data_IF_839519815249
#
_entry.id   IF_839519815249
#
_cell.length_a   1.000
_cell.length_b   1.000
_cell.length_c   1.000
_cell.angle_alpha   90.00
_cell.angle_beta   90.00
_cell.angle_gamma   90.00
#
_symmetry.space_group_name_H-M   'P 1'
#
loop_
_entity.id
_entity.type
_entity.pdbx_description
1 polymer ?
#
# COMPACT_ATOMS: atom_id res chain seq x y z
N UNK A 1 7.74 -2.43 -12.53
CA UNK A 1 6.25 -1.99 -12.95
C UNK A 1 5.86 -2.28 -14.15
N UNK A 2 5.00 -2.74 -14.77
CA UNK A 2 4.91 -2.92 -15.98
C UNK A 2 3.98 -1.29 -16.63
N UNK A 3 5.14 -1.07 -17.42
CA UNK A 3 5.02 0.67 -17.91
C UNK A 3 3.28 0.48 -18.79
N UNK A 4 3.06 -0.08 -19.21
CA UNK A 4 2.22 -0.76 -20.02
C UNK A 4 -0.03 -1.35 -18.81
N UNK A 5 -0.71 -0.69 -18.99
CA UNK A 5 -1.17 0.37 -19.67
C UNK A 5 -0.93 1.49 -19.37
N UNK A 6 -0.60 1.90 -17.89
CA UNK A 6 -0.62 2.82 -16.67
C UNK A 6 0.44 4.22 -17.28
N UNK A 7 1.36 4.24 -18.45
CA UNK A 7 1.39 5.36 -18.28
C UNK A 7 1.12 6.32 -19.87
N UNK A 8 0.35 5.39 -20.45
CA UNK A 8 -0.82 5.95 -22.06
C UNK A 8 -1.46 7.06 -21.47
N UNK A 9 -1.19 8.03 -22.81
CA UNK A 9 -2.33 9.20 -23.01
C UNK A 9 -3.20 8.51 -22.84
N UNK A 10 -3.79 7.67 -23.47
CA UNK A 10 -5.41 7.08 -23.11
C UNK A 10 -5.72 6.82 -21.75
N UNK A 11 -4.58 5.99 -21.22
CA UNK A 11 -5.55 6.02 -19.36
C UNK A 11 -5.54 7.43 -19.34
N UNK A 12 -4.73 7.92 -18.80
CA UNK A 12 -4.79 9.38 -18.93
C UNK A 12 -6.18 9.93 -18.74
N UNK A 13 -5.99 9.93 -19.99
CA UNK A 13 -8.10 10.70 -20.23
C UNK A 13 -8.80 9.58 -19.94
N UNK A 14 -8.85 8.34 -19.76
CA UNK A 14 -9.83 7.58 -19.58
C UNK A 14 -9.69 7.51 -18.16
N UNK A 15 -8.99 7.49 -17.21
CA UNK A 15 -8.71 7.97 -15.58
C UNK A 15 -9.42 9.47 -15.51
N UNK A 16 -9.14 10.42 -16.32
CA UNK A 16 -10.28 11.80 -15.73
C UNK A 16 -11.49 11.83 -16.07
N UNK A 17 -12.41 11.06 -17.40
CA UNK A 17 -13.50 10.56 -17.62
C UNK A 17 -13.74 10.02 -16.35
N UNK A 18 -13.59 8.80 -15.58
CA UNK A 18 -14.44 8.17 -14.56
C UNK A 18 -14.41 9.03 -13.50
N UNK A 19 -13.08 9.72 -13.12
CA UNK A 19 -12.99 10.62 -12.24
C UNK A 19 -14.21 11.90 -12.04
N UNK A 20 -14.14 11.89 -13.12
CA UNK A 20 -15.55 13.04 -13.70
C UNK A 20 -16.66 12.53 -13.44
N UNK A 21 -17.18 11.62 -13.80
CA UNK A 21 -18.41 10.70 -13.96
C UNK A 21 -18.62 9.96 -12.03
N UNK A 22 -17.78 9.67 -11.49
CA UNK A 22 -17.83 9.41 -10.38
C UNK A 22 -16.75 9.74 -9.37
N UNK A 23 -16.83 11.11 -8.52
CA UNK A 23 -16.25 11.88 -8.33
C UNK A 23 -16.01 11.02 -6.77
N UNK A 24 -16.90 10.24 -6.03
CA UNK A 24 -16.30 9.91 -4.91
C UNK A 24 -16.05 8.48 -5.08
N UNK A 25 -15.36 7.88 -3.59
CA UNK A 25 -15.04 6.89 -3.84
C UNK A 25 -15.80 5.35 -3.60
N UNK A 26 -16.06 4.62 -4.42
CA UNK A 26 -17.12 3.52 -4.49
C UNK A 26 -17.34 2.58 -3.39
N UNK A 27 -15.61 1.96 -2.39
CA UNK A 27 -15.55 1.50 -1.73
C UNK A 27 -16.14 2.27 0.01
N UNK A 28 -15.91 3.61 -0.08
CA UNK A 28 -16.38 4.67 1.08
C UNK A 28 -17.82 4.57 0.82
N UNK A 29 -18.19 4.82 -0.54
CA UNK A 29 -20.12 5.12 -0.52
C UNK A 29 -20.41 4.35 -0.24
N UNK A 30 -19.97 2.99 -0.27
CA UNK A 30 -20.62 1.14 -0.30
C UNK A 30 -20.82 1.62 1.54
N UNK A 31 -19.74 1.73 2.05
CA UNK A 31 -19.50 2.06 4.05
C UNK A 31 -20.46 2.94 4.19
N UNK A 32 -21.00 4.02 3.51
CA UNK A 32 -21.57 4.91 3.99
C UNK A 32 -21.04 6.36 4.04
N UNK A 33 -19.79 6.13 4.10
CA UNK A 33 -19.25 7.38 4.03
C UNK A 33 -18.69 8.24 2.40
N UNK A 34 -18.66 9.29 2.44
CA UNK A 34 -18.61 10.77 1.16
C UNK A 34 -16.90 10.92 1.50
N UNK A 35 -16.39 10.31 0.41
CA UNK A 35 -15.11 10.49 0.54
C UNK A 35 -14.20 11.05 -0.97
N UNK A 36 -13.98 11.69 -1.43
CA UNK A 36 -13.25 11.91 -2.82
C UNK A 36 -12.57 10.69 -3.34
N UNK A 37 -12.58 10.38 -4.49
CA UNK A 37 -11.82 9.47 -5.26
C UNK A 37 -10.76 10.05 -5.94
N UNK A 38 -9.43 9.81 -5.45
CA UNK A 38 -8.01 10.36 -6.23
C UNK A 38 -7.30 9.38 -7.18
N UNK A 39 -7.99 7.97 -7.03
CA UNK A 39 -7.27 6.98 -8.01
C UNK A 39 -8.18 6.14 -8.92
N UNK A 40 -7.69 5.36 -9.86
CA UNK A 40 -8.99 4.77 -10.66
C UNK A 40 -8.26 3.16 -10.99
N UNK A 41 -8.52 2.25 -10.00
CA UNK A 41 -8.45 0.77 -9.97
C UNK A 41 -9.20 0.07 -10.96
N UNK A 42 -8.47 -0.95 -11.76
CA UNK A 42 -9.23 -2.38 -12.27
C UNK A 42 -9.77 -3.01 -11.30
N UNK A 43 -11.11 -3.38 -11.74
CA UNK A 43 -11.70 -3.91 -10.50
C UNK A 43 -11.03 -5.58 -10.91
N UNK A 44 -11.09 -6.00 -11.99
CA UNK A 44 -10.77 -7.18 -12.54
C UNK A 44 -8.93 -6.67 -12.92
N UNK A 45 -7.79 -7.33 -12.71
CA UNK A 45 -6.44 -6.55 -12.64
C UNK A 45 -6.35 -7.69 -13.80
N UNK A 46 -5.33 -6.03 -15.17
CA UNK A 46 -4.88 -6.68 -15.95
C UNK A 46 -4.24 -7.75 -16.05
N UNK A 47 -3.51 -8.13 -15.27
CA UNK A 47 -2.50 -9.27 -15.30
C UNK A 47 -3.56 -10.44 -15.26
N UNK A 48 -4.94 -10.65 -14.44
CA UNK A 48 -5.52 -11.40 -15.03
C UNK A 48 -6.47 -11.45 -15.55
N UNK A 49 -6.32 -11.11 -16.78
CA UNK A 49 -7.13 -10.92 -17.93
C UNK A 49 -8.41 -9.37 -17.82
N UNK A 50 -8.03 -9.10 -17.11
CA UNK A 50 -8.81 -7.63 -16.93
C UNK A 50 -9.54 -6.99 -18.25
N UNK A 51 -10.05 -6.41 -19.14
CA UNK A 51 -9.77 -4.95 -20.11
C UNK A 51 -9.36 -3.75 -19.82
N UNK A 52 -8.30 -3.66 -20.28
CA UNK A 52 -7.36 -2.12 -19.59
C UNK A 52 -8.54 -1.18 -20.05
N UNK A 53 -9.27 -0.86 -20.99
CA UNK A 53 -10.25 0.32 -21.91
C UNK A 53 -11.36 0.41 -21.11
N UNK A 54 -11.90 -0.95 -20.72
CA UNK A 54 -13.63 -0.92 -19.94
C UNK A 54 -13.75 0.03 -19.05
N UNK A 55 -14.68 1.02 -18.78
CA UNK A 55 -15.23 1.64 -18.01
C UNK A 55 -15.75 0.89 -17.10
N UNK A 56 -16.18 -0.19 -17.57
CA UNK A 56 -17.57 -0.98 -16.25
C UNK A 56 -15.95 -2.03 -15.47
N UNK A 57 -15.11 -2.27 -15.91
CA UNK A 57 -13.48 -2.69 -15.51
C UNK A 57 -12.97 -1.90 -14.39
N UNK A 58 -13.19 -0.69 -14.52
CA UNK A 58 -13.04 0.64 -13.36
C UNK A 58 -14.02 0.82 -12.37
N UNK A 59 -12.86 1.64 -11.36
CA UNK A 59 -13.38 1.80 -9.82
C UNK A 59 -13.03 3.48 -9.66
N UNK A 60 -13.33 3.77 -8.94
CA UNK A 60 -13.05 5.13 -8.07
C UNK A 60 -13.00 4.84 -6.94
N UNK A 61 -11.36 4.78 -6.56
CA UNK A 61 -11.46 4.78 -4.95
C UNK A 61 -10.33 6.03 -4.46
N UNK A 62 -10.52 5.87 -3.11
CA UNK A 62 -10.00 7.12 -2.67
C UNK A 62 -7.82 6.03 -2.45
N UNK A 63 -7.07 7.06 -1.85
CA UNK A 63 -6.07 6.69 -1.62
C UNK A 63 -5.51 5.29 -0.60
N UNK A 64 -6.09 5.41 0.21
CA UNK A 64 -6.59 4.60 1.41
C UNK A 64 -7.30 3.20 1.15
N UNK A 65 -8.43 3.40 0.16
CA UNK A 65 -9.27 2.07 -0.39
C UNK A 65 -8.29 1.32 -1.21
N UNK A 66 -7.74 2.08 -2.42
CA UNK A 66 -6.42 1.39 -3.29
C UNK A 66 -5.36 0.95 -2.98
N UNK A 67 -4.80 1.57 -2.05
CA UNK A 67 -3.33 0.91 -0.87
C UNK A 67 -4.07 -0.22 -0.12
N UNK A 68 -5.37 -0.47 0.06
CA UNK A 68 -5.48 -1.41 0.97
C UNK A 68 -6.46 -2.48 -0.07
N UNK A 69 -6.66 -2.63 -0.98
CA UNK A 69 -7.01 -3.49 -2.30
C UNK A 69 -5.33 -3.96 -2.66
N UNK A 70 -4.12 -3.36 -3.01
CA UNK A 70 -3.02 -3.81 -3.42
C UNK A 70 -2.46 -4.54 -2.31
N UNK A 71 -2.79 -3.89 -1.29
CA UNK A 71 -1.64 -4.92 -0.05
C UNK A 71 -3.02 -6.36 -0.05
N UNK A 72 -3.85 -6.66 0.01
CA UNK A 72 -4.70 -7.42 -0.33
C UNK A 72 -4.62 -8.98 -1.71
N UNK A 73 -4.17 -7.98 -2.74
CA UNK A 73 -3.53 -8.32 -4.19
C UNK A 73 -2.39 -9.08 -3.89
N UNK A 74 -1.44 -8.02 -3.47
CA UNK A 74 -0.10 -8.60 -3.25
C UNK A 74 0.01 -9.06 -2.05
N UNK A 75 -0.70 -9.99 -1.10
CA UNK A 75 -0.04 -10.45 -0.59
C UNK A 75 0.44 -10.12 0.99
N UNK A 76 0.29 -9.07 1.32
CA UNK A 76 0.73 -8.24 2.28
C UNK A 76 2.05 -7.83 2.51
N UNK A 77 2.39 -8.12 1.23
CA UNK A 77 4.18 -8.62 0.62
C UNK A 77 5.41 -7.71 1.56
N UNK A 78 5.04 -6.63 1.99
CA UNK A 78 6.08 -5.71 2.65
C UNK A 78 6.40 -6.09 4.09
N UNK A 79 5.67 -5.74 5.17
CA UNK A 79 5.58 -5.48 6.26
C UNK A 79 5.37 -7.18 6.88
N UNK A 80 5.18 -8.50 6.66
CA UNK A 80 5.17 -9.46 6.67
C UNK A 80 6.45 -9.80 6.41
N UNK A 81 7.16 -9.44 5.15
CA UNK A 81 8.72 -10.11 4.94
C UNK A 81 9.95 -9.49 6.13
N UNK A 82 9.77 -8.02 6.14
CA UNK A 82 10.58 -7.67 7.16
C UNK A 82 10.47 -7.65 8.72
N UNK A 83 9.02 -8.24 8.66
CA UNK A 83 8.76 -7.84 10.47
C UNK A 83 9.04 -9.45 11.32
N UNK A 84 8.88 -10.68 9.96
CA UNK A 84 9.38 -12.10 10.43
C UNK A 84 10.77 -12.42 10.24
N UNK A 85 11.16 -10.97 9.25
CA UNK A 85 12.84 -10.99 9.28
C UNK A 85 14.04 -10.71 10.95
N UNK A 86 13.30 -9.87 11.51
CA UNK A 86 13.65 -9.86 12.59
C UNK A 86 13.32 -10.13 14.12
N UNK A 87 14.33 -10.30 15.27
CA UNK A 87 13.68 -10.89 16.30
C UNK A 87 12.85 -10.16 17.29
N UNK A 88 11.55 -10.65 17.62
CA UNK A 88 10.75 -9.84 18.32
C UNK A 88 11.34 -9.38 19.85
N UNK A 89 12.35 -10.04 20.35
CA UNK A 89 12.79 -10.02 21.71
C UNK A 89 14.16 -9.29 21.47
N UNK A 90 15.13 -9.31 21.10
CA UNK A 90 16.24 -8.39 20.45
C UNK A 90 15.97 -7.37 19.67
N UNK A 91 14.72 -7.56 18.72
CA UNK A 91 15.04 -5.87 17.60
C UNK A 91 15.95 -6.11 16.55
N UNK A 92 17.23 -7.25 16.51
CA UNK A 92 17.85 -7.57 15.64
C UNK A 92 17.66 -8.38 14.68
N UNK A 93 17.81 -8.49 13.08
CA UNK A 93 17.20 -9.09 11.96
C UNK A 93 18.08 -10.48 12.33
N UNK A 94 16.90 -11.76 12.18
CA UNK A 94 17.35 -13.17 12.07
C UNK A 94 17.94 -13.36 10.72
N UNK A 95 18.50 -12.94 9.58
CA UNK A 95 18.62 -13.13 8.12
C UNK A 95 20.33 -12.15 8.63
N UNK A 96 21.16 -13.09 8.33
CA UNK A 96 22.67 -12.31 8.49
C UNK A 96 22.46 -11.40 6.85
N UNK A 97 22.18 -11.67 6.04
CA UNK A 97 22.34 -11.07 4.99
C UNK A 97 21.15 -9.82 4.79
N UNK A 98 20.00 -9.29 5.98
CA UNK A 98 19.46 -8.66 6.45
C UNK A 98 20.29 -7.12 6.16
N UNK A 99 19.67 -6.33 5.09
CA UNK A 99 20.35 -5.59 4.26
C UNK A 99 20.95 -3.99 5.30
N UNK A 100 20.31 -4.39 6.32
CA UNK A 100 21.11 -2.97 7.55
C UNK A 100 22.57 -3.93 8.74
N UNK A 101 21.94 -5.26 8.71
CA UNK A 101 22.83 -6.13 9.50
C UNK A 101 24.32 -6.24 9.57
N UNK A 102 24.32 -5.68 7.99
CA UNK A 102 25.74 -5.95 7.17
C UNK A 102 26.84 -4.29 7.37
N UNK A 103 26.13 -3.59 8.12
CA UNK A 103 26.58 -2.00 8.14
C UNK A 103 26.75 -0.99 9.61
N UNK A 104 27.21 -1.84 10.84
CA UNK A 104 27.60 -1.18 11.97
C UNK A 104 28.44 -2.51 12.69
N UNK A 105 30.04 -2.05 13.45
CA UNK A 105 30.51 -2.45 13.86
C UNK A 105 29.45 -3.01 15.29
N UNK A 106 29.85 -4.04 16.47
CA UNK A 106 29.14 -4.66 17.71
C UNK A 106 29.54 -3.50 18.45
N UNK A 107 29.10 -2.31 18.93
CA UNK A 107 28.97 -1.54 19.85
C UNK A 107 28.58 -2.28 21.21
N UNK A 108 29.40 -2.95 21.52
CA UNK A 108 29.61 -3.51 23.16
C UNK A 108 29.20 -2.12 23.85
N UNK A 109 28.47 -2.25 24.25
CA UNK A 109 27.56 -0.70 25.43
C UNK A 109 26.82 0.20 24.66
N UNK A 110 25.66 -0.04 24.86
CA UNK A 110 24.75 1.16 24.47
C UNK A 110 23.41 0.36 25.76
N UNK A 111 23.46 1.13 26.52
CA UNK A 111 22.05 1.57 27.63
C UNK A 111 20.91 1.47 26.67
N UNK A 112 19.85 0.68 27.17
CA UNK A 112 18.24 0.42 26.45
C UNK A 112 17.68 2.05 26.27
N UNK A 113 17.44 2.54 25.67
CA UNK A 113 16.87 3.87 24.78
C UNK A 113 16.34 3.72 23.48
N UNK A 114 15.54 3.03 23.28
CA UNK A 114 14.99 3.19 21.83
C UNK A 114 13.62 4.49 21.90
N UNK A 115 13.11 5.10 21.54
CA UNK A 115 12.00 5.90 21.48
C UNK A 115 10.47 5.33 21.78
N UNK A 116 10.52 5.69 23.22
CA UNK A 116 9.68 5.35 23.89
C UNK A 116 7.96 5.95 23.14
N UNK A 117 7.52 5.84 22.56
CA UNK A 117 6.02 5.93 21.66
C UNK A 117 5.10 6.53 23.11
N UNK A 118 4.73 7.56 23.06
CA UNK A 118 3.77 8.20 23.93
C UNK A 118 2.07 7.64 23.76
N UNK A 119 1.96 6.38 24.32
CA UNK A 119 0.57 5.93 24.90
C UNK A 119 0.02 6.93 25.78
N UNK A 120 -0.99 7.51 25.27
CA UNK A 120 -1.47 8.35 26.43
C UNK A 120 -2.17 7.56 27.06
N UNK A 121 -2.61 7.99 28.37
CA UNK A 121 -3.19 6.88 29.53
C UNK A 121 -3.83 8.62 30.19
N UNK A 122 -5.40 8.41 30.27
CA UNK A 122 -6.06 9.21 31.17
C UNK A 122 -6.27 8.89 32.92
N UNK A 123 -6.78 9.85 33.45
CA UNK A 123 -7.06 9.75 34.64
C UNK A 123 -6.02 9.53 35.97
#
# INVERSE_FOLDING_TARGET
MSDWPYSTSRWRRLRLQVLRSEPLCRECRRAGKVVAATDVDHIKPVADGGMPWDCNNLQPLCHSCHSKKTNREDGGGWRRKHDRAVDPATGWPMDPKHWWANGGEKSSGAENHGPVCPIAEES
#
